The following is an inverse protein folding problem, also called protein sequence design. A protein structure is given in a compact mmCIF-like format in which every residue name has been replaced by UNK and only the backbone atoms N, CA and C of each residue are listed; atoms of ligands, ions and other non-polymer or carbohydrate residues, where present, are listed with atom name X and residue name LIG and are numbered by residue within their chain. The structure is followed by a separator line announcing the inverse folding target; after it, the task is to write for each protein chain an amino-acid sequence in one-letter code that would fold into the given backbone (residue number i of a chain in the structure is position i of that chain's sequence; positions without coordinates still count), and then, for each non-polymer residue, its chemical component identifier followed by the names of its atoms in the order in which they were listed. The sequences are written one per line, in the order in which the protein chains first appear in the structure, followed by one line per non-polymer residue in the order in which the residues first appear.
data_IF_358012079972
#
_entry.id   IF_358012079972
#
_cell.length_a   1.000
_cell.length_b   1.000
_cell.length_c   1.000
_cell.angle_alpha   90.00
_cell.angle_beta   90.00
_cell.angle_gamma   90.00
#
_symmetry.space_group_name_H-M   'P 1'
#
loop_
_entity.id
_entity.type
_entity.pdbx_description
1 polymer ?
#
# COMPACT_ATOMS: atom_id res chain seq x y z
N UNK A 1 -0.26 14.98 -9.10
CA UNK A 1 0.37 12.81 -9.55
C UNK A 1 -0.78 12.20 -9.82
N UNK A 2 -1.72 12.34 -9.14
CA UNK A 2 -3.38 11.65 -9.74
C UNK A 2 -3.79 11.98 -10.64
N UNK A 3 -3.77 13.24 -11.20
CA UNK A 3 -4.41 13.86 -12.54
C UNK A 3 -3.53 13.14 -13.79
N UNK A 4 -2.23 13.06 -13.85
CA UNK A 4 -1.43 12.40 -15.14
C UNK A 4 -1.61 11.35 -15.22
N UNK A 5 -2.05 10.02 -13.97
CA UNK A 5 -2.56 9.13 -14.42
C UNK A 5 -3.87 9.06 -15.02
N UNK A 6 -4.65 9.54 -14.94
CA UNK A 6 -6.00 9.69 -15.25
C UNK A 6 -6.25 10.12 -16.94
N UNK A 7 -5.30 10.98 -17.58
CA UNK A 7 -5.31 11.08 -19.07
C UNK A 7 -5.04 10.03 -19.86
N UNK A 8 -3.56 9.23 -19.27
CA UNK A 8 -2.97 8.33 -19.91
C UNK A 8 -4.25 6.79 -20.32
N UNK A 9 -4.79 6.57 -19.34
CA UNK A 9 -6.17 5.38 -19.60
C UNK A 9 -7.02 5.18 -20.52
N UNK A 10 -7.30 6.19 -21.38
CA UNK A 10 -8.42 6.44 -22.37
C UNK A 10 -7.72 5.83 -23.51
N UNK A 11 -6.82 5.96 -23.99
CA UNK A 11 -6.38 6.04 -26.13
C UNK A 11 -5.26 4.98 -25.59
N UNK A 12 -4.13 4.83 -24.96
CA UNK A 12 -3.42 4.42 -25.14
C UNK A 12 -2.29 3.61 -24.14
N UNK A 13 -2.09 2.12 -23.73
CA UNK A 13 -1.15 1.71 -22.97
C UNK A 13 -1.57 1.46 -21.38
N UNK A 14 -2.60 0.55 -20.83
CA UNK A 14 -2.41 -0.14 -19.87
C UNK A 14 -1.27 -1.16 -19.25
N UNK A 15 -0.55 -0.92 -19.78
CA UNK A 15 0.84 -1.50 -19.56
C UNK A 15 1.54 -0.45 -18.76
N UNK A 16 1.35 0.38 -19.11
CA UNK A 16 2.51 1.43 -18.59
C UNK A 16 2.09 1.59 -16.53
N UNK A 17 0.91 2.16 -16.64
CA UNK A 17 0.70 1.75 -15.38
C UNK A 17 0.72 0.97 -14.38
N UNK A 18 0.30 -0.80 -14.89
CA UNK A 18 0.75 -2.10 -14.36
C UNK A 18 2.00 -2.23 -14.23
N UNK A 19 2.91 -1.70 -15.10
CA UNK A 19 4.68 -1.86 -14.61
C UNK A 19 4.90 -0.91 -13.79
N UNK A 20 4.25 0.23 -13.55
CA UNK A 20 4.66 1.27 -12.72
C UNK A 20 4.17 0.72 -11.15
N UNK A 21 3.20 0.51 -10.92
CA UNK A 21 2.28 -0.22 -9.82
C UNK A 21 3.54 -1.52 -9.45
N UNK A 22 3.61 -2.15 -10.60
CA UNK A 22 4.24 -3.60 -10.13
C UNK A 22 6.11 -2.98 -9.64
N UNK A 23 6.67 -2.52 -10.44
CA UNK A 23 7.75 -2.02 -9.58
C UNK A 23 7.84 -1.45 -8.47
N UNK A 24 6.86 -0.24 -8.27
CA UNK A 24 6.07 -0.02 -6.90
C UNK A 24 5.95 -0.98 -5.47
N UNK A 25 5.29 -2.03 -5.98
CA UNK A 25 4.71 -2.95 -4.97
C UNK A 25 6.00 -3.67 -4.27
N UNK A 26 7.09 -4.11 -5.59
CA UNK A 26 8.28 -4.59 -4.74
C UNK A 26 9.21 -4.19 -4.27
N UNK A 27 9.08 -2.81 -3.98
CA UNK A 27 10.00 -2.36 -2.89
C UNK A 27 9.36 -1.84 -1.94
N UNK A 28 8.13 -2.68 -1.62
CA UNK A 28 7.53 -2.48 -0.05
C UNK A 28 8.06 -3.87 0.99
N UNK A 29 8.10 -4.94 0.62
CA UNK A 29 8.05 -5.86 1.29
C UNK A 29 9.75 -5.65 2.27
N UNK A 30 10.49 -5.72 1.34
CA UNK A 30 12.21 -5.25 1.34
C UNK A 30 12.39 -4.45 2.70
N UNK A 31 12.20 -3.14 2.70
CA UNK A 31 12.08 -2.33 4.40
C UNK A 31 11.69 -3.62 4.92
N UNK A 32 10.17 -3.19 5.02
CA UNK A 32 8.96 -3.87 5.99
C UNK A 32 9.39 -4.95 6.81
N UNK A 33 10.25 -6.01 5.85
CA UNK A 33 10.84 -7.24 7.07
C UNK A 33 11.97 -7.15 7.47
N UNK A 34 12.80 -6.12 6.79
CA UNK A 34 14.24 -5.56 7.38
C UNK A 34 13.84 -4.85 8.87
N UNK A 35 13.37 -3.90 8.53
CA UNK A 35 12.95 -2.80 9.80
C UNK A 35 12.44 -3.72 10.86
N UNK A 36 11.45 -4.77 10.72
CA UNK A 36 10.92 -5.46 11.37
C UNK A 36 11.84 -6.80 12.58
N UNK A 37 12.85 -7.08 11.50
CA UNK A 37 13.78 -7.43 12.78
C UNK A 37 15.03 -7.15 13.47
N UNK A 38 14.72 -5.63 12.93
CA UNK A 38 15.86 -5.06 13.55
C UNK A 38 15.27 -4.06 14.87
N UNK A 39 13.44 -4.12 14.72
CA UNK A 39 12.50 -3.19 16.37
C UNK A 39 12.58 -4.64 16.86
N UNK A 40 12.26 -5.73 16.50
CA UNK A 40 11.93 -6.81 17.30
C UNK A 40 13.06 -7.70 18.16
N UNK A 41 12.94 -7.74 19.40
CA UNK A 41 14.03 -8.60 19.83
C UNK A 41 13.80 -9.96 20.24
N UNK A 42 15.25 -10.36 19.86
CA UNK A 42 15.59 -11.50 19.38
C UNK A 42 14.81 -12.89 19.58
N UNK A 43 14.34 -12.95 20.55
CA UNK A 43 13.50 -13.75 21.54
C UNK A 43 12.09 -14.04 20.59
N UNK A 44 11.46 -12.70 20.61
CA UNK A 44 10.46 -12.62 19.87
C UNK A 44 9.89 -12.06 18.40
N UNK A 45 11.01 -12.78 17.87
CA UNK A 45 10.60 -12.55 16.54
C UNK A 45 9.30 -13.53 15.58
N UNK A 46 9.42 -14.43 15.58
CA UNK A 46 8.22 -15.06 15.44
C UNK A 46 6.50 -14.63 15.52
N UNK A 47 6.45 -14.19 17.11
CA UNK A 47 5.39 -12.99 17.51
C UNK A 47 5.19 -11.86 16.76
N UNK A 48 6.28 -11.31 16.35
CA UNK A 48 6.28 -9.78 15.46
C UNK A 48 6.01 -10.39 13.92
N UNK A 49 6.49 -11.16 13.62
CA UNK A 49 6.19 -11.45 12.02
C UNK A 49 4.64 -12.08 12.12
N UNK A 50 3.66 -12.49 13.22
CA UNK A 50 3.01 -12.92 13.16
C UNK A 50 1.65 -12.05 13.23
N UNK A 51 2.14 -10.80 14.21
CA UNK A 51 1.08 -9.76 13.72
C UNK A 51 1.31 -9.04 12.68
N UNK A 52 2.61 -8.54 12.12
CA UNK A 52 2.41 -8.29 11.21
C UNK A 52 1.42 -9.21 10.25
N UNK A 53 1.62 -10.82 9.70
CA UNK A 53 1.05 -11.25 8.87
C UNK A 53 -0.34 -11.13 9.21
N UNK A 54 -0.75 -10.97 10.65
CA UNK A 54 -2.59 -10.92 10.73
C UNK A 54 -2.83 -9.53 10.19
N UNK A 55 -2.20 -8.61 10.20
CA UNK A 55 -2.35 -7.37 9.73
C UNK A 55 -2.95 -7.02 8.21
N UNK A 56 -1.30 -7.68 7.69
CA UNK A 56 -1.30 -7.92 5.94
C UNK A 56 -2.59 -8.65 5.46
N UNK A 57 -2.59 -9.95 6.10
CA UNK A 57 -4.10 -10.59 5.99
C UNK A 57 -5.41 -9.90 5.94
N UNK A 58 -5.56 -8.96 7.03
CA UNK A 58 -6.86 -8.51 7.21
C UNK A 58 -6.70 -7.71 6.06
N UNK A 59 -5.35 -6.54 5.45
CA UNK A 59 -5.63 -5.74 4.74
C UNK A 59 -5.79 -6.58 3.30
N UNK A 60 -5.84 -8.09 2.90
CA UNK A 60 -6.07 -8.37 1.73
C UNK A 60 -7.63 -8.88 1.78
N UNK A 61 -8.04 -8.88 2.61
CA UNK A 61 -9.14 -9.43 3.26
C UNK A 61 -10.25 -7.73 2.81
N UNK A 62 -9.93 -6.92 3.54
CA UNK A 62 -10.69 -5.39 3.57
C UNK A 62 -10.45 -4.93 2.52
N UNK A 63 -9.32 -5.14 1.64
CA UNK A 63 -9.19 -4.26 0.83
C UNK A 63 -9.83 -4.51 -0.57
N UNK A 64 -10.19 -5.37 -1.31
CA UNK A 64 -11.22 -5.77 -2.28
C UNK A 64 -12.39 -5.97 -1.87
N UNK A 65 -12.70 -6.01 -0.38
CA UNK A 65 -14.24 -5.91 0.21
C UNK A 65 -14.90 -4.39 -0.15
N UNK A 66 -13.70 -3.55 0.90
CA UNK A 66 -14.30 -1.94 0.66
C UNK A 66 -13.92 -1.31 -1.01
N UNK A 67 -12.98 -2.05 -1.56
CA UNK A 67 -13.50 -1.28 -2.93
C UNK A 67 -14.46 -1.87 -4.12
N UNK A 68 -14.69 -3.11 -3.70
CA UNK A 68 -15.80 -3.90 -4.63
C UNK A 68 -17.18 -3.11 -3.87
N UNK A 69 -17.09 -2.97 -2.77
CA UNK A 69 -18.31 -2.53 -2.10
C UNK A 69 -18.58 -0.62 -2.59
N UNK A 70 -17.72 0.06 -2.93
CA UNK A 70 -17.61 1.08 -2.90
C UNK A 70 -18.03 1.26 -4.72
N UNK A 71 -17.12 0.45 -5.37
CA UNK A 71 -17.71 -0.18 -7.11
C UNK A 71 -19.14 -0.38 -7.14
N UNK A 72 -19.85 -1.18 -6.40
CA UNK A 72 -21.29 -1.93 -6.46
C UNK A 72 -22.17 -0.56 -6.12
N UNK A 73 -21.95 0.43 -5.17
CA UNK A 73 -22.35 1.51 -4.60
C UNK A 73 -22.54 2.91 -5.63
N UNK A 74 -21.34 3.11 -6.06
CA UNK A 74 -21.28 4.30 -7.20
C UNK A 74 -20.95 4.08 -8.42
N UNK A 75 -21.34 2.41 -9.40
CA UNK A 75 -20.50 2.15 -10.34
C UNK A 75 -19.71 2.68 -11.48
N UNK A 76 -18.53 3.76 -10.56
CA UNK A 76 -17.55 4.01 -11.44
C UNK A 76 -16.39 3.45 -10.80
N UNK A 77 -15.30 3.26 -11.65
CA UNK A 77 -13.89 3.14 -11.32
C UNK A 77 -13.31 3.97 -10.52
N UNK A 78 -13.98 5.26 -10.95
CA UNK A 78 -12.71 6.66 -10.30
C UNK A 78 -12.97 6.56 -8.73
N UNK A 79 -14.07 6.58 -8.15
CA UNK A 79 -14.04 6.55 -7.19
C UNK A 79 -13.17 5.54 -6.09
N UNK A 80 -13.51 4.37 -6.39
CA UNK A 80 -12.21 3.21 -5.59
C UNK A 80 -10.87 3.35 -5.85
N UNK A 81 -10.48 3.90 -6.99
CA UNK A 81 -8.92 4.26 -7.39
C UNK A 81 -8.53 5.54 -6.75
N UNK A 82 -9.77 6.76 -6.40
CA UNK A 82 -9.66 7.68 -5.74
C UNK A 82 -9.46 7.25 -3.87
N UNK A 83 -10.53 6.40 -3.60
CA UNK A 83 -10.15 5.85 -1.80
C UNK A 83 -8.82 4.98 -1.91
N UNK A 84 -8.22 3.79 -2.23
CA UNK A 84 -7.44 3.62 -3.00
C UNK A 84 -5.63 4.41 -3.10
N UNK A 85 -6.01 6.08 -3.45
CA UNK A 85 -4.96 7.03 -3.73
C UNK A 85 -4.94 7.52 -2.31
N UNK A 86 -6.06 7.87 -1.51
CA UNK A 86 -6.16 8.55 -0.35
C UNK A 86 -5.66 7.40 0.84
N UNK A 87 -5.78 6.32 0.66
CA UNK A 87 -5.15 4.85 1.51
C UNK A 87 -3.75 5.27 1.32
N UNK A 88 -3.48 5.03 -0.15
CA UNK A 88 -1.72 5.21 -0.46
C UNK A 88 -0.60 6.14 0.09
N UNK A 89 -1.43 7.59 -0.23
CA UNK A 89 -0.92 8.48 0.57
C UNK A 89 -0.99 9.05 1.78
N UNK A 90 -1.87 8.24 3.00
CA UNK A 90 -2.02 8.08 4.42
C UNK A 90 -0.77 6.92 4.59
N UNK A 91 -0.48 6.32 4.07
CA UNK A 91 0.66 4.61 3.83
C UNK A 91 1.76 5.63 4.16
N UNK A 92 2.00 6.37 2.40
CA UNK A 92 3.24 6.92 2.53
C UNK A 92 3.43 8.23 3.89
N UNK A 93 2.39 8.63 3.98
CA UNK A 93 2.94 10.01 5.42
C UNK A 93 3.15 8.80 6.42
N UNK A 94 2.35 8.17 7.08
CA UNK A 94 3.04 7.42 8.02
C UNK A 94 4.31 6.68 7.82
N UNK A 95 4.97 6.39 6.58
CA UNK A 95 6.30 5.62 6.28
C UNK A 95 7.42 6.89 6.68
N UNK A 96 6.81 8.25 5.88
CA UNK A 96 7.50 9.58 5.97
C UNK A 96 7.45 9.58 7.40
N UNK A 97 7.18 10.24 8.60
CA UNK A 97 6.21 10.32 10.03
C UNK A 97 7.95 9.50 10.55
N UNK A 98 7.32 8.11 10.15
CA UNK A 98 8.43 7.13 10.66
C UNK A 98 9.80 7.41 10.13
N UNK A 99 10.40 7.55 9.14
CA UNK A 99 11.60 7.87 8.20
C UNK A 99 12.23 8.85 9.20
N UNK A 100 11.41 9.87 9.41
CA UNK A 100 11.98 11.00 10.46
C UNK A 100 11.96 11.08 11.59
N UNK A 101 11.55 10.23 12.59
CA UNK A 101 12.03 9.31 13.51
C UNK A 101 13.14 8.37 13.98
N UNK A 102 13.41 7.78 12.84
CA UNK A 102 14.55 6.97 13.01
C UNK A 102 15.70 7.47 12.27
N UNK A 103 15.69 8.66 12.30
CA UNK A 103 16.61 9.58 11.63
C UNK A 103 17.36 10.44 12.68
N UNK A 104 16.29 10.45 13.42
CA UNK A 104 16.23 11.66 15.12
C UNK A 104 17.21 10.36 16.27
N UNK A 105 17.30 9.30 15.95
CA UNK A 105 18.18 8.39 16.68
C UNK A 105 19.12 7.93 16.29
#
# INVERSE_FOLDING_TARGET
MAMVFYSITKEVNLLLPMVVMAVAVAFVPAPIFSLLSKISRPGNLGLSFGILSMFASMGMLFGPYVTGFLRDKTGSYEVSFAFLSILALLLSLTAFALRIKMRGD
#
